data_IF_365923106112
#
_entry.id   IF_365923106112
#
_cell.length_a   1.000
_cell.length_b   1.000
_cell.length_c   1.000
_cell.angle_alpha   90.00
_cell.angle_beta   90.00
_cell.angle_gamma   90.00
#
_symmetry.space_group_name_H-M   'P 1'
#
loop_
_entity.id
_entity.type
_entity.pdbx_description
1 polymer ?
#
# COMPACT_ATOMS: atom_id res chain seq x y z
N UNK A 1 23.25 24.04 -10.21
CA UNK A 1 21.84 24.17 -9.67
C UNK A 1 20.77 23.21 -9.29
N UNK A 2 20.89 21.98 -10.67
CA UNK A 2 19.76 21.11 -10.70
C UNK A 2 20.61 20.17 -10.03
N UNK A 3 21.83 19.60 -9.65
CA UNK A 3 22.10 18.58 -8.79
C UNK A 3 22.38 18.97 -7.35
N UNK A 4 22.33 20.10 -7.08
CA UNK A 4 22.25 20.85 -5.85
C UNK A 4 20.91 20.40 -5.46
N UNK A 5 19.69 20.74 -5.82
CA UNK A 5 18.16 20.42 -5.60
C UNK A 5 18.45 18.45 -5.96
N UNK A 6 18.93 18.14 -6.33
CA UNK A 6 18.91 16.86 -6.59
C UNK A 6 19.82 16.04 -5.29
N UNK A 7 20.90 16.52 -5.34
CA UNK A 7 21.41 15.98 -4.16
C UNK A 7 20.86 16.00 -2.79
N UNK A 8 20.25 17.12 -2.61
CA UNK A 8 19.24 17.48 -1.63
C UNK A 8 18.01 16.41 -1.10
N UNK A 9 17.21 16.19 -2.64
CA UNK A 9 16.10 15.28 -2.28
C UNK A 9 16.81 14.18 -2.29
N UNK A 10 17.21 13.57 -2.18
CA UNK A 10 18.40 12.23 -2.13
C UNK A 10 18.30 12.17 -0.57
N UNK A 11 19.07 13.04 0.23
CA UNK A 11 19.41 13.19 1.50
C UNK A 11 17.96 13.32 2.43
N UNK A 12 17.05 13.81 1.54
CA UNK A 12 15.72 13.56 2.04
C UNK A 12 15.16 12.82 2.54
N UNK A 13 15.48 12.08 1.19
CA UNK A 13 14.57 10.37 0.85
C UNK A 13 15.39 9.75 1.84
N UNK A 14 16.52 9.99 2.31
CA UNK A 14 17.40 8.83 3.09
C UNK A 14 17.05 8.72 4.40
N UNK A 15 16.77 10.28 4.93
CA UNK A 15 16.16 10.96 6.15
C UNK A 15 14.49 10.60 6.63
N UNK A 16 13.78 10.49 5.48
CA UNK A 16 12.28 10.16 5.11
C UNK A 16 12.66 8.30 5.80
N UNK A 17 13.25 7.50 5.25
CA UNK A 17 13.58 6.07 5.52
C UNK A 17 13.70 6.12 6.43
N UNK A 18 14.75 6.30 7.46
CA UNK A 18 14.85 6.65 8.78
C UNK A 18 13.98 6.85 9.64
N UNK A 19 12.77 8.15 9.13
CA UNK A 19 11.92 8.04 9.82
C UNK A 19 10.55 7.18 10.18
N UNK A 20 10.13 6.46 8.55
CA UNK A 20 9.49 4.95 8.30
C UNK A 20 9.92 4.55 9.15
N UNK A 21 11.24 3.78 9.33
CA UNK A 21 11.87 2.69 9.97
C UNK A 21 11.65 2.91 11.59
N UNK A 22 11.91 4.15 11.88
CA UNK A 22 11.02 4.34 13.59
C UNK A 22 10.10 4.35 13.74
N UNK A 23 8.90 4.85 13.01
CA UNK A 23 7.72 5.04 13.27
C UNK A 23 7.66 3.20 13.42
N UNK A 24 7.31 2.73 12.01
CA UNK A 24 7.05 1.15 12.34
C UNK A 24 7.78 0.43 13.76
N UNK A 25 9.38 0.55 14.06
CA UNK A 25 9.47 -0.12 15.40
C UNK A 25 8.91 0.63 16.41
N UNK A 26 8.87 1.88 16.65
CA UNK A 26 8.89 2.65 17.87
C UNK A 26 7.24 2.56 18.03
N UNK A 27 6.88 3.38 16.95
CA UNK A 27 5.48 4.08 17.21
C UNK A 27 4.43 2.81 16.97
N UNK A 28 4.18 2.10 15.76
CA UNK A 28 3.35 1.27 15.23
C UNK A 28 3.34 -0.14 16.93
N UNK A 29 3.84 -0.46 17.28
CA UNK A 29 3.96 -1.01 18.72
C UNK A 29 2.43 -0.11 19.73
N UNK A 30 2.89 0.76 19.46
CA UNK A 30 2.32 2.14 21.00
C UNK A 30 1.03 2.31 20.50
N UNK A 31 0.52 2.00 19.03
CA UNK A 31 -0.75 3.05 18.63
C UNK A 31 -1.32 1.60 17.95
N UNK A 32 -2.72 1.92 18.00
CA UNK A 32 -3.45 0.99 17.58
C UNK A 32 -3.91 1.27 15.68
N UNK A 33 -4.39 0.50 15.75
CA UNK A 33 -5.23 0.51 13.94
C UNK A 33 -4.73 1.36 13.04
N UNK A 34 -5.91 2.60 14.12
CA UNK A 34 -6.31 3.82 13.58
C UNK A 34 -4.92 4.60 13.34
N UNK A 35 -3.93 4.66 14.28
CA UNK A 35 -2.88 5.69 14.47
C UNK A 35 -2.27 5.33 13.56
N UNK A 36 -2.04 3.88 13.32
CA UNK A 36 -0.83 3.49 12.03
C UNK A 36 -1.37 3.79 10.25
N UNK A 37 -2.57 3.70 10.39
CA UNK A 37 -3.23 4.28 9.34
C UNK A 37 -2.77 5.94 8.94
N UNK A 38 -3.35 6.56 9.82
CA UNK A 38 -2.94 8.16 9.85
C UNK A 38 -1.66 8.09 9.65
N UNK A 39 -0.77 7.77 10.32
CA UNK A 39 0.72 7.80 10.28
C UNK A 39 1.10 7.22 8.93
N UNK A 40 1.00 6.24 8.38
CA UNK A 40 1.17 5.89 6.95
C UNK A 40 0.49 6.75 6.01
N UNK A 41 -0.58 7.50 5.99
CA UNK A 41 -1.44 8.70 4.96
C UNK A 41 -0.10 9.49 5.02
N UNK A 42 0.03 10.21 6.35
CA UNK A 42 1.00 11.41 6.67
C UNK A 42 2.34 11.23 6.23
N UNK A 43 3.07 10.23 6.39
CA UNK A 43 4.87 9.68 6.02
C UNK A 43 4.24 9.72 3.83
N UNK A 44 3.40 9.05 3.68
CA UNK A 44 3.36 9.01 2.02
C UNK A 44 3.12 10.16 1.30
N UNK A 45 2.19 11.45 2.11
CA UNK A 45 2.13 12.86 1.32
C UNK A 45 3.06 13.24 2.29
N UNK A 46 3.93 13.23 2.85
CA UNK A 46 5.30 13.89 2.89
C UNK A 46 6.25 13.62 2.01
N UNK A 47 6.51 12.31 1.81
CA UNK A 47 7.31 11.82 0.53
C UNK A 47 6.65 12.28 -0.49
N UNK A 48 5.66 12.07 -0.76
CA UNK A 48 5.36 12.74 -2.40
C UNK A 48 5.86 13.96 -2.81
N UNK A 49 5.70 15.39 -1.45
CA UNK A 49 5.79 16.79 -1.32
C UNK A 49 7.42 16.70 -1.67
N UNK A 50 7.84 15.39 -1.06
CA UNK A 50 9.67 15.61 -1.01
C UNK A 50 10.43 15.48 -2.59
N UNK A 51 9.63 14.34 -2.70
CA UNK A 51 9.83 14.24 -3.77
C UNK A 51 9.30 15.23 -5.57
N UNK A 52 8.42 16.15 -5.17
CA UNK A 52 7.88 17.08 -5.88
C UNK A 52 6.54 16.13 -6.77
N UNK A 53 5.88 15.46 -6.02
CA UNK A 53 5.05 14.92 -7.27
C UNK A 53 3.95 15.59 -6.73
N UNK A 54 2.86 15.84 -7.77
CA UNK A 54 2.16 16.47 -7.58
C UNK A 54 0.60 15.69 -7.67
N UNK A 55 -0.43 15.02 -6.53
CA UNK A 55 -1.52 14.46 -6.48
C UNK A 55 -2.70 15.19 -6.70
N UNK A 56 -3.30 14.50 -7.89
CA UNK A 56 -4.76 15.22 -7.80
C UNK A 56 -5.78 14.26 -7.91
N UNK A 57 -6.71 14.07 -6.80
CA UNK A 57 -7.61 13.05 -6.76
C UNK A 57 -8.84 13.79 -7.47
N UNK A 58 -9.90 12.71 -8.15
CA UNK A 58 -11.12 13.08 -8.51
C UNK A 58 -11.97 11.67 -8.24
N UNK A 59 -13.20 12.12 -8.06
CA UNK A 59 -14.09 11.24 -7.71
C UNK A 59 -14.37 11.25 -6.49
N UNK A 60 -14.81 10.65 -5.46
CA UNK A 60 -15.06 10.19 -3.93
C UNK A 60 -14.36 9.05 -3.77
N UNK A 61 -13.31 9.52 -2.78
CA UNK A 61 -12.84 8.82 -2.10
C UNK A 61 -13.61 8.34 -0.74
N UNK A 62 -14.21 6.96 -0.29
CA UNK A 62 -14.23 6.49 0.53
C UNK A 62 -13.91 7.27 2.11
N UNK A 63 -13.84 8.58 2.41
CA UNK A 63 -13.39 8.84 3.34
C UNK A 63 -14.13 9.19 4.60
N UNK A 64 -15.15 9.32 4.24
CA UNK A 64 -16.04 8.96 5.83
C UNK A 64 -15.85 7.71 6.58
N UNK A 65 -15.98 6.42 5.83
CA UNK A 65 -15.19 5.47 6.28
C UNK A 65 -14.15 5.00 6.77
N UNK A 66 -13.19 5.81 5.32
CA UNK A 66 -12.10 5.28 5.46
C UNK A 66 -10.68 6.24 6.67
N UNK A 67 -11.73 7.11 7.29
CA UNK A 67 -10.96 8.05 8.17
C UNK A 67 -11.50 7.26 9.95
N UNK A 68 -12.19 6.22 9.85
CA UNK A 68 -12.95 5.42 10.51
C UNK A 68 -13.02 3.85 10.22
N UNK A 69 -13.47 3.67 8.99
CA UNK A 69 -13.10 2.15 8.68
C UNK A 69 -12.13 1.83 7.51
N UNK A 70 -11.73 0.79 7.61
CA UNK A 70 -10.41 0.37 7.33
C UNK A 70 -9.19 0.32 8.59
N UNK A 71 -9.37 0.75 9.54
CA UNK A 71 -8.96 1.51 10.54
C UNK A 71 -9.69 1.32 12.02
N UNK A 72 -10.53 0.75 12.15
CA UNK A 72 -11.89 0.65 12.98
C UNK A 72 -12.87 1.35 12.56
N UNK A 73 -13.38 1.33 11.43
CA UNK A 73 -15.17 1.26 10.94
C UNK A 73 -15.60 0.25 11.47
N UNK A 74 -17.15 0.83 12.22
CA UNK A 74 -17.77 -0.50 11.85
C UNK A 74 -18.50 -1.33 10.59
N UNK A 75 -17.56 -2.23 10.20
CA UNK A 75 -18.23 -2.36 8.59
C UNK A 75 -16.85 -2.84 7.86
N UNK A 76 -17.47 -3.75 7.11
CA UNK A 76 -16.06 -4.26 6.39
C UNK A 76 -15.06 -2.91 5.71
N UNK A 77 -14.00 -3.83 5.28
CA UNK A 77 -12.70 -2.93 4.41
C UNK A 77 -12.98 -2.75 2.97
N UNK A 78 -12.47 -2.08 2.06
CA UNK A 78 -12.71 -2.27 0.61
C UNK A 78 -11.37 -3.32 0.01
N UNK A 79 -12.09 -4.00 -1.07
CA UNK A 79 -11.06 -4.44 -1.96
C UNK A 79 -10.92 -3.49 -3.28
N UNK A 80 -9.55 -2.88 -3.18
CA UNK A 80 -9.20 -1.75 -3.67
C UNK A 80 -8.37 -2.34 -5.44
N UNK A 81 -8.53 -1.73 -6.47
CA UNK A 81 -7.84 -2.26 -7.87
C UNK A 81 -7.24 -0.85 -8.08
N UNK A 82 -6.08 -1.02 -8.93
CA UNK A 82 -5.43 -0.26 -9.61
C UNK A 82 -4.58 -0.83 -10.19
N UNK A 83 -4.46 -0.04 -11.89
CA UNK A 83 -3.59 -0.15 -12.38
C UNK A 83 -2.04 0.08 -12.02
N UNK A 84 -0.59 -0.62 -12.31
CA UNK A 84 0.40 -0.28 -11.58
C UNK A 84 1.18 -0.08 -12.93
N UNK A 85 1.65 1.40 -12.61
CA UNK A 85 3.05 2.23 -13.31
C UNK A 85 4.11 2.16 -13.19
N UNK A 86 4.49 2.29 -11.48
CA UNK A 86 6.24 2.31 -10.93
C UNK A 86 4.92 2.19 -9.79
N UNK A 87 6.69 2.09 -8.78
CA UNK A 87 6.67 1.64 -7.12
C UNK A 87 6.58 2.83 -6.58
N UNK A 88 6.66 3.93 -7.32
CA UNK A 88 5.30 4.99 -6.42
C UNK A 88 4.06 5.18 -6.13
N UNK A 89 3.93 4.65 -6.57
CA UNK A 89 1.89 4.11 -7.06
C UNK A 89 1.26 3.59 -5.69
N UNK A 90 2.36 2.93 -4.97
CA UNK A 90 2.42 2.00 -3.68
C UNK A 90 2.11 3.48 -2.49
N UNK A 91 2.84 4.36 -2.78
CA UNK A 91 2.90 5.30 -1.95
C UNK A 91 1.65 6.62 -2.45
N UNK A 92 1.69 6.70 -3.19
CA UNK A 92 0.64 7.32 -3.96
C UNK A 92 -1.34 7.04 -3.29
N UNK A 93 -1.32 5.76 -3.36
CA UNK A 93 -2.55 5.17 -2.98
C UNK A 93 -2.39 5.07 -1.35
N UNK A 94 -1.39 5.19 -0.97
CA UNK A 94 -1.59 5.10 0.78
C UNK A 94 -1.67 6.40 1.11
N UNK A 95 -1.24 7.65 0.39
CA UNK A 95 -0.92 8.91 0.53
C UNK A 95 -2.54 9.50 0.59
N UNK A 96 -3.39 8.72 0.22
CA UNK A 96 -4.77 8.84 -0.41
C UNK A 96 -5.92 7.76 0.77
N UNK A 97 -5.91 6.44 0.55
CA UNK A 97 -6.25 5.65 1.16
C UNK A 97 -5.28 4.27 1.76
N UNK A 98 -5.04 4.36 3.00
CA UNK A 98 -4.30 3.72 3.90
C UNK A 98 -4.77 2.19 3.34
N UNK A 99 -3.68 1.20 2.76
CA UNK A 99 -4.66 -0.15 2.40
C UNK A 99 -3.27 -1.38 2.65
N UNK A 100 -3.87 -2.62 2.85
CA UNK A 100 -3.10 -3.56 2.84
C UNK A 100 -2.69 -3.93 1.75
N UNK A 101 -1.32 -3.95 1.27
CA UNK A 101 -0.86 -4.46 -0.13
C UNK A 101 -1.09 -5.68 -0.54
N UNK A 102 -1.15 -6.06 -1.97
CA UNK A 102 -0.65 -7.79 -2.16
C UNK A 102 0.41 -7.51 -3.33
N UNK A 103 1.44 -7.81 -2.48
CA UNK A 103 3.16 -8.44 -3.22
C UNK A 103 3.92 -9.25 -3.33
N UNK A 104 4.75 -9.62 -4.28
CA UNK A 104 5.48 -10.54 -4.60
C UNK A 104 6.40 -11.43 -3.90
N UNK A 105 6.27 -12.51 -2.56
CA UNK A 105 6.92 -12.94 -1.72
C UNK A 105 8.43 -13.01 -1.91
N UNK A 106 8.70 -12.39 -3.00
CA UNK A 106 10.51 -11.64 -3.11
C UNK A 106 10.42 -10.57 -2.73
N UNK A 107 9.68 -9.81 -2.66
CA UNK A 107 9.79 -8.33 -2.16
C UNK A 107 9.43 -8.55 -0.12
N UNK A 108 9.37 -9.75 0.06
CA UNK A 108 9.51 -9.49 1.40
C UNK A 108 10.87 -9.89 2.10
N UNK A 109 12.04 -10.10 1.14
CA UNK A 109 12.97 -10.64 1.17
C UNK A 109 13.91 -9.56 1.20
N UNK A 110 13.72 -7.84 0.38
CA UNK A 110 14.13 -7.15 0.21
C UNK A 110 14.69 -6.13 1.06
N UNK A 111 16.15 -5.89 1.54
CA UNK A 111 16.40 -5.12 2.59
C UNK A 111 15.54 -3.51 2.45
N UNK A 112 15.36 -3.02 3.77
CA UNK A 112 14.08 -2.05 4.13
C UNK A 112 12.91 -2.11 3.47
N UNK A 113 13.02 -2.46 2.62
CA UNK A 113 11.64 -2.08 1.66
C UNK A 113 11.08 -3.16 2.29
N UNK A 114 11.48 -4.80 2.57
CA UNK A 114 10.59 -5.75 2.79
C UNK A 114 10.49 -5.49 4.59
N UNK A 115 11.15 -4.84 4.93
CA UNK A 115 10.85 -4.80 6.13
C UNK A 115 9.60 -3.72 6.56
N UNK A 116 9.43 -2.56 5.25
CA UNK A 116 8.35 -1.71 5.71
C UNK A 116 7.28 -2.57 5.44
N UNK A 117 7.45 -3.33 4.09
CA UNK A 117 6.22 -4.25 3.88
C UNK A 117 5.46 -5.10 4.72
N UNK A 118 6.23 -5.55 5.55
CA UNK A 118 6.01 -6.58 6.77
C UNK A 118 5.55 -5.62 7.44
N UNK A 119 6.17 -5.15 8.15
CA UNK A 119 5.36 -3.93 9.33
C UNK A 119 4.01 -3.02 9.20
N UNK A 120 4.02 -3.01 7.61
CA UNK A 120 2.63 -2.23 6.85
C UNK A 120 1.74 -3.80 6.96
N UNK A 121 1.38 -4.72 7.09
CA UNK A 121 0.69 -5.64 6.74
C UNK A 121 0.76 -6.15 5.16
N UNK A 122 1.44 -6.34 4.47
CA UNK A 122 1.55 -6.68 2.99
C UNK A 122 1.41 -7.72 3.36
N UNK A 123 0.58 -7.90 2.14
CA UNK A 123 -0.12 -9.56 1.71
C UNK A 123 0.94 -10.25 0.71
N UNK A 124 1.93 -11.20 1.33
CA UNK A 124 3.02 -11.57 0.19
C UNK A 124 2.46 -13.24 -0.66
N UNK A 125 2.25 -13.24 -1.96
CA UNK A 125 1.66 -14.68 -2.71
C UNK A 125 3.18 -14.89 -3.30
N UNK A 126 3.16 -16.22 -3.20
CA UNK A 126 3.65 -16.92 -3.79
C UNK A 126 3.03 -17.67 -5.09
N UNK A 127 3.36 -16.94 -6.33
CA UNK A 127 2.67 -17.13 -7.49
C UNK A 127 3.06 -18.62 -8.16
N UNK A 128 4.25 -19.55 -7.68
CA UNK A 128 4.13 -20.41 -8.31
C UNK A 128 3.65 -21.76 -8.17
N UNK A 129 2.63 -21.11 -6.66
CA UNK A 129 1.98 -22.47 -5.97
C UNK A 129 0.68 -22.06 -6.66
N UNK A 130 -0.22 -22.76 -7.15
CA UNK A 130 -1.74 -22.79 -7.36
C UNK A 130 -2.61 -22.10 -6.03
N UNK A 131 -2.01 -23.51 -4.89
CA UNK A 131 -2.85 -23.09 -3.97
C UNK A 131 -2.71 -21.57 -3.14
N UNK A 132 -1.05 -21.15 -3.26
CA UNK A 132 -1.13 -19.59 -2.99
C UNK A 132 -2.11 -18.88 -2.86
N UNK A 133 -2.89 -18.83 -4.26
CA UNK A 133 -3.78 -17.88 -5.13
C UNK A 133 -5.26 -18.16 -3.74
N UNK A 134 -5.47 -18.93 -3.39
CA UNK A 134 -6.28 -18.95 -3.00
C UNK A 134 -6.24 -18.84 -1.26
N UNK A 135 -4.71 -19.23 -0.81
CA UNK A 135 -4.58 -18.75 0.67
C UNK A 135 -4.95 -16.99 0.40
N UNK A 136 -3.99 -16.54 -0.26
CA UNK A 136 -4.11 -15.08 -0.14
C UNK A 136 -5.64 -14.53 -0.19
N UNK A 137 -6.34 -15.38 -1.21
CA UNK A 137 -7.80 -14.59 -1.13
C UNK A 137 -8.77 -14.26 -0.07
N UNK A 138 -8.34 -15.75 0.42
CA UNK A 138 -9.03 -16.06 2.17
C UNK A 138 -7.98 -15.11 3.15
N UNK A 139 -7.14 -14.66 2.99
CA UNK A 139 -6.25 -13.72 3.43
C UNK A 139 -6.80 -12.41 3.26
N UNK A 140 -7.27 -12.24 2.03
CA UNK A 140 -7.49 -10.70 1.78
C UNK A 140 -9.06 -10.42 2.29
N UNK A 141 -9.69 -11.55 2.42
CA UNK A 141 -11.47 -11.39 2.81
C UNK A 141 -11.08 -11.41 4.48
N UNK A 142 -10.60 -12.05 4.56
CA UNK A 142 -10.35 -11.86 6.38
C UNK A 142 -9.72 -10.84 6.82
N UNK A 143 -9.36 -9.95 5.78
CA UNK A 143 -8.44 -8.71 6.25
C UNK A 143 -9.71 -7.50 6.05
N UNK A 144 -10.47 -7.80 5.04
CA UNK A 144 -11.96 -6.70 4.43
C UNK A 144 -12.73 -7.40 5.89
N UNK A 145 -12.80 -8.17 6.02
CA UNK A 145 -14.11 -8.56 7.23
C UNK A 145 -13.48 -7.85 8.50
N UNK A 146 -12.38 -7.80 8.50
CA UNK A 146 -11.80 -7.07 9.67
C UNK A 146 -12.35 -5.30 9.37
N UNK A 147 -12.17 -5.18 8.63
CA UNK A 147 -12.53 -3.59 7.99
C UNK A 147 -11.29 -2.90 7.75
N UNK A 148 -10.22 -3.63 7.35
CA UNK A 148 -8.94 -3.36 6.47
C UNK A 148 -9.22 -3.39 5.23
N UNK A 149 -8.67 -2.23 4.37
CA UNK A 149 -8.33 -1.99 3.02
C UNK A 149 -7.70 -2.95 2.56
N UNK A 150 -7.80 -3.20 1.71
CA UNK A 150 -6.73 -4.40 0.75
C UNK A 150 -6.62 -4.17 -0.54
N UNK A 151 -5.01 -3.37 -1.25
CA UNK A 151 -5.42 -2.92 -2.80
C UNK A 151 -4.08 -4.10 -3.76
N UNK A 152 -4.21 -4.37 -4.30
CA UNK A 152 -3.80 -4.92 -5.63
C UNK A 152 -3.94 -4.61 -6.63
N UNK A 153 -2.92 -4.88 -7.66
CA UNK A 153 -2.71 -4.31 -8.84
C UNK A 153 -2.85 -5.83 -9.81
N UNK A 154 -4.13 -5.79 -10.48
CA UNK A 154 -5.00 -6.82 -11.10
C UNK A 154 -3.57 -7.14 -12.47
N UNK A 155 -3.07 -5.95 -13.12
CA UNK A 155 -1.91 -6.52 -14.04
C UNK A 155 -0.69 -7.53 -13.69
N UNK A 156 -0.51 -7.52 -12.21
CA UNK A 156 0.89 -8.36 -11.26
C UNK A 156 2.03 -7.82 -12.07
N UNK A 157 1.88 -6.60 -12.68
CA UNK A 157 3.20 -6.14 -13.04
C UNK A 157 3.53 -4.71 -13.12
N UNK A 158 4.31 -4.01 -13.13
CA UNK A 158 4.36 -2.37 -14.11
C UNK A 158 3.76 -2.50 -15.24
N UNK A 159 3.35 -1.53 -15.68
CA UNK A 159 3.16 -1.58 -17.42
C UNK A 159 4.04 0.29 -17.35
N UNK A 160 3.87 0.52 -18.78
CA UNK A 160 4.68 1.53 -19.38
C UNK A 160 3.37 3.16 -19.14
N UNK A 161 1.86 2.53 -19.03
CA UNK A 161 1.01 3.66 -18.81
C UNK A 161 0.66 4.16 -19.85
N UNK A 162 0.42 3.87 -20.97
CA UNK A 162 0.16 3.81 -22.17
C UNK A 162 -1.44 3.12 -22.51
N UNK A 163 -1.06 2.03 -22.02
CA UNK A 163 -2.02 0.67 -22.07
C UNK A 163 -2.52 -0.42 -20.60
N UNK A 164 -3.57 -0.11 -20.62
CA UNK A 164 -3.37 -1.19 -19.36
C UNK A 164 -3.71 -2.75 -19.69
N UNK A 165 -2.56 -3.20 -19.03
CA UNK A 165 -2.02 -4.80 -19.40
C UNK A 165 -3.55 -5.48 -18.68
N UNK A 166 -3.46 -6.98 -19.43
CA UNK A 166 -4.92 -7.75 -19.21
C UNK A 166 -4.93 -8.32 -17.53
N UNK A 167 -5.81 -8.04 -16.88
CA UNK A 167 -6.26 -8.37 -15.70
C UNK A 167 -6.40 -10.00 -15.15
N UNK A 168 -5.49 -10.12 -14.27
CA UNK A 168 -5.84 -11.49 -13.43
C UNK A 168 -7.05 -11.65 -12.67
N UNK A 169 -7.45 -12.54 -13.24
CA UNK A 169 -8.57 -12.96 -12.39
C UNK A 169 -8.97 -13.21 -10.82
N UNK A 170 -7.81 -13.77 -10.31
CA UNK A 170 -7.55 -15.11 -9.51
C UNK A 170 -8.01 -14.39 -8.13
N UNK A 171 -7.09 -13.35 -7.63
CA UNK A 171 -7.47 -12.12 -6.78
C UNK A 171 -8.79 -11.82 -6.74
N UNK A 172 -10.17 -11.80 -7.81
CA UNK A 172 -10.86 -10.94 -7.69
C UNK A 172 -12.14 -12.12 -6.22
N UNK A 173 -11.61 -13.30 -6.63
CA UNK A 173 -12.07 -14.03 -5.34
C UNK A 173 -12.48 -13.69 -4.11
N UNK A 174 -11.45 -13.20 -3.73
CA UNK A 174 -11.32 -12.10 -2.50
C UNK A 174 -13.11 -11.81 -2.02
N UNK A 175 -13.25 -10.90 -2.92
CA UNK A 175 -14.39 -10.20 -2.82
C UNK A 175 -16.01 -10.91 -2.79
N UNK A 176 -15.75 -12.49 -3.36
CA UNK A 176 -17.02 -13.04 -3.16
C UNK A 176 -16.95 -13.73 -1.75
N UNK A 177 -15.67 -13.85 -1.17
CA UNK A 177 -15.29 -14.70 -0.31
C UNK A 177 -15.45 -13.61 1.02
N UNK A 178 -15.70 -12.41 0.99
CA UNK A 178 -15.82 -11.16 1.67
C UNK A 178 -17.22 -10.63 2.28
#
# INVERSE_FOLDING_TARGET
>A
MRYVIGCGRMAAVGIMILVILFILLVLFPLVGRKGRGRCVRRVCRVLMRVLGVRMTVRGAVPVAQSAECGVNGEGPGYMVCANHVSFIDIFILDAVLPCRFVAKKEIASWPVFGFIARGTGTLFIDRSRKRAVLEIADAMAGAINEGTNVLFFPEGTTGNGLELLPFHPNLFEAAVRS
#
